data_IF_345419835715
#
_entry.id   IF_345419835715
#
_cell.length_a   1.000
_cell.length_b   1.000
_cell.length_c   1.000
_cell.angle_alpha   90.00
_cell.angle_beta   90.00
_cell.angle_gamma   90.00
#
_symmetry.space_group_name_H-M   'P 1'
#
loop_
_entity.id
_entity.type
_entity.pdbx_description
1 polymer ?
#
# COMPACT_ATOMS: atom_id res chain seq x y z
N UNK A 1 -30.67 20.91 -36.14
CA UNK A 1 -30.81 22.63 -36.60
C UNK A 1 -32.28 22.96 -36.34
N UNK A 2 -33.00 22.59 -37.11
CA UNK A 2 -34.38 22.58 -37.50
C UNK A 2 -35.30 22.22 -36.10
N UNK A 3 -34.63 21.25 -35.91
CA UNK A 3 -35.31 20.64 -34.60
C UNK A 3 -35.46 20.85 -33.37
N UNK A 4 -33.96 21.91 -33.38
CA UNK A 4 -33.94 22.39 -31.92
C UNK A 4 -34.81 24.02 -31.60
N UNK A 5 -34.67 24.32 -32.72
CA UNK A 5 -35.38 26.05 -33.41
C UNK A 5 -36.81 25.69 -32.96
N UNK A 6 -37.37 24.74 -33.55
CA UNK A 6 -38.92 24.06 -33.15
C UNK A 6 -39.49 23.88 -31.81
N UNK A 7 -38.10 22.93 -31.34
CA UNK A 7 -38.25 22.59 -29.96
C UNK A 7 -38.01 24.29 -28.77
N UNK A 8 -37.13 24.76 -29.22
CA UNK A 8 -37.00 26.57 -28.54
C UNK A 8 -38.32 27.22 -28.41
N UNK A 9 -38.89 27.19 -29.92
CA UNK A 9 -40.31 27.93 -30.27
C UNK A 9 -41.15 27.50 -29.49
N UNK A 10 -41.70 25.87 -29.50
CA UNK A 10 -42.19 25.01 -28.41
C UNK A 10 -42.67 26.15 -27.17
N UNK A 11 -41.47 25.23 -26.59
CA UNK A 11 -40.87 25.58 -25.20
C UNK A 11 -41.02 26.88 -24.91
N UNK A 12 -40.71 28.10 -25.67
CA UNK A 12 -41.43 29.55 -25.13
C UNK A 12 -42.19 29.90 -24.99
N UNK A 13 -43.63 29.46 -25.85
CA UNK A 13 -44.52 29.22 -26.19
C UNK A 13 -45.30 28.58 -24.79
N UNK A 14 -45.29 27.79 -24.44
CA UNK A 14 -45.58 27.19 -23.24
C UNK A 14 -45.65 27.98 -21.84
N UNK A 15 -44.51 29.16 -21.59
CA UNK A 15 -44.37 30.00 -20.75
C UNK A 15 -44.96 31.15 -20.54
N UNK A 16 -46.17 31.50 -19.40
CA UNK A 16 -46.70 32.87 -19.44
C UNK A 16 -45.85 34.11 -18.87
N UNK A 17 -44.76 33.14 -18.38
CA UNK A 17 -43.76 34.71 -17.63
C UNK A 17 -42.87 34.67 -19.03
N UNK A 18 -42.44 36.00 -18.46
CA UNK A 18 -41.50 36.63 -19.77
C UNK A 18 -40.04 36.72 -19.45
N UNK A 19 -40.45 36.50 -18.10
CA UNK A 19 -38.68 36.20 -17.19
C UNK A 19 -38.09 34.89 -17.74
N UNK A 20 -39.07 33.99 -17.49
CA UNK A 20 -38.60 32.40 -17.42
C UNK A 20 -38.79 32.44 -19.22
N UNK A 21 -39.34 32.82 -19.99
CA UNK A 21 -39.33 32.34 -21.39
C UNK A 21 -38.33 32.96 -21.61
N UNK A 22 -37.40 34.46 -21.43
CA UNK A 22 -36.12 34.69 -21.62
C UNK A 22 -35.17 33.96 -21.60
N UNK A 23 -34.89 33.33 -19.86
CA UNK A 23 -34.29 32.26 -19.76
C UNK A 23 -34.05 30.93 -20.68
N UNK A 24 -35.28 30.46 -20.93
CA UNK A 24 -35.21 29.43 -21.12
C UNK A 24 -34.28 29.80 -22.94
N UNK A 25 -35.06 30.94 -23.94
CA UNK A 25 -34.60 31.15 -25.05
C UNK A 25 -32.92 30.77 -25.16
N UNK A 26 -32.10 32.02 -23.98
CA UNK A 26 -31.35 31.81 -23.76
C UNK A 26 -30.21 30.73 -23.67
N UNK A 27 -31.13 29.32 -23.63
CA UNK A 27 -30.83 28.26 -23.25
C UNK A 27 -30.44 27.89 -24.41
N UNK A 28 -31.49 27.35 -25.12
CA UNK A 28 -31.40 27.28 -26.47
C UNK A 28 -30.89 27.51 -27.37
N UNK A 29 -30.63 29.19 -27.14
CA UNK A 29 -29.62 30.20 -27.95
C UNK A 29 -28.41 29.50 -27.63
N UNK A 30 -27.53 29.09 -26.45
CA UNK A 30 -26.54 28.55 -26.38
C UNK A 30 -26.32 27.35 -27.05
N UNK A 31 -26.99 26.04 -26.54
CA UNK A 31 -26.78 24.81 -27.12
C UNK A 31 -27.47 25.15 -28.46
N UNK A 32 -27.78 25.88 -29.12
CA UNK A 32 -27.55 25.64 -30.80
C UNK A 32 -26.20 26.15 -31.17
N UNK A 33 -25.71 27.36 -30.98
CA UNK A 33 -25.02 27.86 -31.04
C UNK A 33 -23.43 26.95 -30.79
N UNK A 34 -23.37 26.19 -29.45
CA UNK A 34 -22.16 25.47 -29.16
C UNK A 34 -22.60 23.99 -29.96
N UNK A 35 -23.99 23.88 -30.83
CA UNK A 35 -23.91 22.66 -31.93
C UNK A 35 -23.76 22.96 -33.01
N UNK A 36 -23.54 24.65 -33.51
CA UNK A 36 -22.75 24.66 -34.58
C UNK A 36 -21.61 24.65 -34.80
N UNK A 37 -21.05 24.76 -33.61
CA UNK A 37 -19.25 25.03 -33.43
C UNK A 37 -19.21 22.98 -33.72
N UNK A 38 -17.80 23.42 -34.71
CA UNK A 38 -17.18 21.98 -34.88
C UNK A 38 -16.19 21.34 -33.34
N UNK A 39 -16.11 20.55 -33.71
CA UNK A 39 -15.38 19.36 -32.33
C UNK A 39 -14.41 19.99 -32.01
N UNK A 40 -14.09 20.29 -31.08
CA UNK A 40 -12.52 20.96 -30.74
C UNK A 40 -11.79 19.79 -30.50
N UNK A 41 -10.69 19.84 -31.52
CA UNK A 41 -9.40 18.63 -31.77
C UNK A 41 -8.95 18.22 -30.13
N UNK A 42 -8.86 17.10 -29.80
CA UNK A 42 -8.45 16.33 -28.63
C UNK A 42 -6.82 16.52 -28.08
N UNK A 43 -7.42 17.01 -26.72
CA UNK A 43 -5.35 17.57 -27.13
C UNK A 43 -4.44 16.64 -26.74
N UNK A 44 -3.29 16.35 -27.26
CA UNK A 44 -2.48 15.69 -27.42
C UNK A 44 -1.12 15.99 -26.20
N UNK A 45 -0.66 14.79 -24.96
CA UNK A 45 0.25 15.14 -24.34
C UNK A 45 1.10 13.66 -25.17
N UNK A 46 2.42 14.84 -25.70
CA UNK A 46 3.30 13.38 -26.21
C UNK A 46 4.33 12.65 -25.14
N UNK A 47 4.75 11.79 -25.44
CA UNK A 47 6.29 11.03 -24.44
C UNK A 47 7.02 11.70 -24.37
N UNK A 48 7.85 12.44 -23.15
CA UNK A 48 9.29 13.11 -22.94
C UNK A 48 10.06 12.11 -23.68
N UNK A 49 9.98 11.00 -23.65
CA UNK A 49 11.49 9.81 -23.83
C UNK A 49 10.68 8.62 -24.08
N UNK A 50 11.19 8.04 -25.06
CA UNK A 50 10.87 6.63 -25.71
C UNK A 50 10.09 5.72 -24.64
N UNK A 51 10.91 5.99 -23.40
CA UNK A 51 10.01 4.83 -22.00
C UNK A 51 8.59 5.65 -21.92
N UNK A 52 8.25 7.06 -22.34
CA UNK A 52 7.31 7.00 -21.74
C UNK A 52 6.37 7.38 -22.83
N UNK A 53 4.46 7.00 -22.87
CA UNK A 53 3.43 6.24 -23.61
C UNK A 53 3.24 8.23 -23.70
N UNK A 54 2.55 8.22 -25.24
CA UNK A 54 2.18 9.72 -25.28
C UNK A 54 0.38 8.98 -25.22
N UNK A 55 -0.21 10.30 -24.62
CA UNK A 55 -1.64 10.39 -24.47
C UNK A 55 -2.28 11.26 -25.17
N UNK A 56 -3.91 11.16 -25.06
CA UNK A 56 -4.91 12.67 -25.88
C UNK A 56 -5.65 12.67 -24.63
N UNK A 57 -5.92 13.37 -24.13
CA UNK A 57 -7.24 13.82 -23.56
C UNK A 57 -8.36 14.51 -24.71
N UNK A 58 -9.82 14.18 -24.97
CA UNK A 58 -10.60 14.89 -25.47
C UNK A 58 -11.13 16.32 -24.76
N UNK A 59 -10.79 17.48 -25.62
CA UNK A 59 -11.34 18.79 -24.96
C UNK A 59 -12.31 18.76 -24.19
N UNK A 60 -13.61 18.26 -24.90
CA UNK A 60 -14.69 18.23 -24.04
C UNK A 60 -14.21 17.90 -22.53
N UNK A 61 -13.64 16.49 -22.10
CA UNK A 61 -13.09 16.42 -21.00
C UNK A 61 -12.44 17.28 -19.41
N UNK A 62 -11.38 18.03 -20.90
CA UNK A 62 -10.51 19.44 -19.93
C UNK A 62 -11.33 20.40 -19.86
N UNK A 63 -12.59 20.72 -20.53
CA UNK A 63 -13.27 21.84 -20.26
C UNK A 63 -14.69 21.46 -18.78
N UNK A 64 -15.30 20.29 -18.95
CA UNK A 64 -15.87 20.18 -17.43
C UNK A 64 -14.89 19.81 -16.68
N UNK A 65 -14.40 19.43 -16.65
CA UNK A 65 -12.63 19.39 -15.22
C UNK A 65 -13.10 20.42 -14.22
N UNK A 66 -12.64 20.77 -13.28
CA UNK A 66 -12.36 21.41 -12.10
C UNK A 66 -11.50 22.38 -12.57
N UNK A 67 -11.45 23.97 -13.16
CA UNK A 67 -10.56 24.61 -13.21
C UNK A 67 -9.81 25.17 -11.76
N UNK A 68 -8.47 24.91 -12.11
CA UNK A 68 -7.63 25.18 -10.64
C UNK A 68 -6.69 26.07 -11.57
N UNK A 69 -6.93 27.21 -10.49
CA UNK A 69 -6.09 28.36 -11.57
C UNK A 69 -4.87 28.64 -11.65
N UNK A 70 -3.95 28.57 -12.34
CA UNK A 70 -2.57 29.05 -12.76
C UNK A 70 -2.14 30.20 -12.10
N UNK A 71 -1.68 30.25 -11.10
CA UNK A 71 -0.35 31.30 -10.46
C UNK A 71 0.44 31.48 -11.17
N UNK A 72 0.62 33.17 -11.91
CA UNK A 72 2.67 33.45 -12.87
C UNK A 72 2.64 34.53 -12.09
N UNK A 73 3.80 34.71 -11.95
CA UNK A 73 4.51 35.62 -11.32
C UNK A 73 5.03 36.98 -12.48
N UNK A 74 4.46 37.81 -12.59
CA UNK A 74 4.65 39.54 -13.63
C UNK A 74 5.25 40.30 -12.63
N UNK A 75 6.33 41.08 -13.47
CA UNK A 75 6.56 42.41 -12.70
C UNK A 75 5.42 43.46 -12.06
N UNK A 76 4.62 43.49 -13.36
CA UNK A 76 3.19 44.06 -13.13
C UNK A 76 2.32 44.10 -12.44
N UNK A 77 2.12 42.64 -11.58
CA UNK A 77 1.16 42.34 -10.59
C UNK A 77 1.34 43.56 -9.37
N UNK A 78 0.04 43.46 -8.74
CA UNK A 78 -0.36 44.25 -7.70
C UNK A 78 0.47 43.23 -6.51
N UNK A 79 0.92 44.04 -5.46
CA UNK A 79 1.70 43.30 -4.08
C UNK A 79 0.44 42.22 -3.46
N UNK A 80 -0.35 42.47 -3.76
CA UNK A 80 -1.45 41.00 -3.32
C UNK A 80 -1.52 39.80 -3.90
N UNK A 81 -1.45 39.89 -4.99
CA UNK A 81 -1.61 38.78 -6.25
C UNK A 81 -0.27 38.06 -5.96
N UNK A 82 1.01 39.24 -6.26
CA UNK A 82 2.22 38.57 -5.97
C UNK A 82 2.71 37.61 -4.83
N UNK A 83 2.13 38.53 -3.44
CA UNK A 83 2.09 37.34 -1.95
C UNK A 83 1.00 36.65 -2.38
N UNK A 84 0.17 36.14 -2.42
CA UNK A 84 -0.94 34.83 -3.49
C UNK A 84 -0.05 34.32 -4.11
N UNK A 85 0.76 34.44 -5.11
CA UNK A 85 1.60 33.50 -6.03
C UNK A 85 2.39 32.83 -5.11
N UNK A 86 3.53 33.63 -3.95
CA UNK A 86 4.40 33.26 -3.29
C UNK A 86 3.55 31.79 -2.33
N UNK A 87 2.56 32.50 -1.75
CA UNK A 87 2.10 31.55 -0.92
C UNK A 87 1.56 30.32 -1.71
N UNK A 88 1.20 29.98 -3.16
CA UNK A 88 0.74 29.23 -3.83
C UNK A 88 2.37 28.23 -4.01
N UNK A 89 2.99 28.92 -3.77
CA UNK A 89 4.83 28.03 -4.34
C UNK A 89 4.83 27.57 -3.12
N UNK A 90 4.31 27.73 -1.93
CA UNK A 90 5.47 27.39 -0.44
C UNK A 90 3.87 26.41 -0.22
N UNK A 91 2.77 26.25 -0.21
CA UNK A 91 1.71 25.22 -0.67
C UNK A 91 1.99 23.99 -1.42
N UNK A 92 2.71 24.48 -2.61
CA UNK A 92 3.25 23.33 -3.59
C UNK A 92 4.60 22.89 -3.19
N UNK A 93 5.59 23.39 -2.69
CA UNK A 93 6.96 22.81 -2.57
C UNK A 93 6.59 21.86 -1.13
N UNK A 94 6.11 22.70 -0.41
CA UNK A 94 5.80 22.10 1.15
C UNK A 94 4.89 21.46 1.91
N UNK A 95 3.74 21.25 0.76
CA UNK A 95 2.43 20.64 0.66
C UNK A 95 1.68 21.59 1.36
N UNK A 96 1.68 22.43 2.48
CA UNK A 96 1.10 23.67 3.32
C UNK A 96 1.59 24.82 3.24
N UNK A 97 1.24 25.89 3.87
CA UNK A 97 1.42 27.65 3.88
C UNK A 97 3.01 27.57 4.95
N UNK A 98 3.75 27.97 4.44
CA UNK A 98 5.02 28.09 5.52
C UNK A 98 5.37 28.93 6.14
N UNK A 99 4.14 30.34 5.52
CA UNK A 99 4.83 31.77 5.49
C UNK A 99 5.01 32.14 7.45
N UNK A 100 4.04 31.60 8.21
CA UNK A 100 3.85 31.93 9.81
C UNK A 100 4.69 30.77 10.74
N UNK A 101 5.57 29.81 10.36
CA UNK A 101 6.22 28.82 11.54
C UNK A 101 7.40 28.88 11.04
N UNK A 102 8.25 29.82 9.95
CA UNK A 102 9.54 28.98 10.14
C UNK A 102 10.18 30.74 9.72
N UNK A 103 9.80 31.62 9.74
CA UNK A 103 10.41 32.93 10.02
C UNK A 103 11.19 34.35 9.62
N UNK A 104 12.49 33.50 8.85
CA UNK A 104 13.57 34.13 8.85
C UNK A 104 14.50 33.57 7.65
N UNK A 105 14.25 32.70 7.43
CA UNK A 105 15.75 31.97 6.20
C UNK A 105 14.56 32.20 4.71
N UNK A 106 13.65 32.81 4.30
CA UNK A 106 13.42 32.74 3.17
C UNK A 106 12.67 34.52 2.75
N UNK A 107 12.92 35.41 3.74
CA UNK A 107 12.37 36.36 3.04
C UNK A 107 12.97 37.26 2.11
N UNK A 108 14.36 36.98 1.41
CA UNK A 108 15.41 37.22 1.01
C UNK A 108 15.13 36.59 -0.45
N UNK A 109 14.83 35.32 -0.90
CA UNK A 109 13.86 35.05 -1.58
C UNK A 109 12.59 35.43 -2.13
N UNK A 110 11.96 35.81 -1.51
CA UNK A 110 10.52 36.57 -1.69
C UNK A 110 10.68 37.69 -2.27
N UNK A 111 11.89 38.35 -1.49
CA UNK A 111 12.07 39.88 -1.86
C UNK A 111 13.00 39.63 -3.36
N UNK A 112 13.35 38.89 -3.89
CA UNK A 112 14.25 38.50 -5.29
C UNK A 112 12.95 38.35 -6.14
N UNK A 113 12.30 37.68 -5.74
CA UNK A 113 11.24 37.01 -6.84
C UNK A 113 10.23 38.31 -6.74
N UNK A 114 9.87 39.13 -6.19
CA UNK A 114 9.23 40.17 -5.86
C UNK A 114 9.54 40.77 -6.81
N UNK A 115 10.38 41.51 -6.81
CA UNK A 115 11.30 42.46 -7.37
C UNK A 115 11.62 41.88 -8.66
N UNK A 116 11.32 40.99 -9.04
CA UNK A 116 11.84 39.91 -10.67
C UNK A 116 13.10 39.68 -10.82
N UNK A 117 14.10 39.97 -9.88
CA UNK A 117 14.98 39.93 -9.94
C UNK A 117 15.75 38.16 -10.44
N UNK A 118 14.96 36.92 -9.77
CA UNK A 118 14.90 35.76 -9.83
C UNK A 118 13.65 35.44 -10.42
N UNK A 119 13.42 34.79 -11.24
CA UNK A 119 11.84 33.65 -12.06
C UNK A 119 11.56 33.14 -10.73
N UNK A 120 10.38 33.05 -11.27
CA UNK A 120 9.46 31.66 -10.21
C UNK A 120 9.95 30.40 -10.52
N UNK A 121 10.75 30.18 -11.45
CA UNK A 121 11.79 28.39 -11.45
C UNK A 121 12.68 28.79 -10.50
N UNK A 122 13.60 29.50 -10.72
CA UNK A 122 14.42 30.20 -9.67
C UNK A 122 13.76 29.81 -8.36
N UNK A 123 12.84 30.37 -7.94
CA UNK A 123 12.43 30.90 -6.63
C UNK A 123 12.13 29.05 -6.69
N UNK A 124 11.53 28.79 -7.29
CA UNK A 124 10.97 27.31 -6.60
C UNK A 124 12.29 26.15 -6.43
N UNK A 125 13.51 26.44 -7.32
CA UNK A 125 14.87 25.63 -7.03
C UNK A 125 15.31 25.56 -5.82
N UNK A 126 15.21 27.02 -4.97
CA UNK A 126 15.96 27.64 -4.16
C UNK A 126 15.27 27.15 -2.85
N UNK A 127 13.65 27.21 -2.33
CA UNK A 127 12.54 26.20 -2.15
C UNK A 127 13.55 25.05 -2.02
N UNK A 128 13.52 24.16 -2.86
CA UNK A 128 13.83 23.21 -3.11
C UNK A 128 15.43 22.78 -2.58
N UNK A 129 16.43 23.52 -2.58
CA UNK A 129 17.55 22.98 -2.25
C UNK A 129 17.43 24.22 -0.66
N UNK A 130 16.40 24.15 0.17
CA UNK A 130 16.62 25.16 1.35
C UNK A 130 16.56 23.71 2.66
N UNK A 131 17.36 24.57 3.57
CA UNK A 131 17.65 23.53 4.64
C UNK A 131 16.09 22.84 5.01
N UNK A 132 15.22 24.17 4.82
CA UNK A 132 13.83 23.76 5.67
C UNK A 132 13.09 22.15 4.82
N UNK A 133 13.42 22.13 3.22
CA UNK A 133 12.46 21.13 2.21
C UNK A 133 13.53 19.46 2.60
N UNK A 134 14.90 19.85 2.94
CA UNK A 134 16.16 18.65 3.15
C UNK A 134 15.77 17.91 4.88
N UNK A 135 14.99 18.99 5.80
CA UNK A 135 14.51 18.49 7.41
C UNK A 135 13.10 17.72 7.15
N UNK A 136 12.28 18.05 6.14
CA UNK A 136 11.08 17.97 5.69
C UNK A 136 10.75 16.71 5.12
N UNK A 137 11.71 16.66 3.69
CA UNK A 137 11.42 15.76 2.47
C UNK A 137 12.53 14.62 1.98
N UNK A 138 13.63 15.31 2.76
CA UNK A 138 15.14 14.33 2.20
C UNK A 138 15.58 13.48 3.49
N UNK A 139 15.74 14.02 4.79
CA UNK A 139 16.43 13.21 6.24
C UNK A 139 15.41 12.20 6.70
N UNK A 140 14.00 12.31 6.80
CA UNK A 140 13.25 11.31 7.42
C UNK A 140 12.68 10.05 6.39
N UNK A 141 13.25 10.11 4.77
CA UNK A 141 13.02 9.17 4.44
C UNK A 141 13.65 8.57 3.14
N UNK A 142 13.71 7.49 2.92
CA UNK A 142 14.68 6.33 1.57
C UNK A 142 14.64 7.30 0.73
N UNK A 143 16.05 7.42 -0.02
CA UNK A 143 16.03 7.76 -1.74
C UNK A 143 14.97 7.39 -2.50
N UNK A 144 14.85 6.30 -2.62
CA UNK A 144 13.31 5.69 -3.18
C UNK A 144 11.97 6.80 -3.25
N UNK A 145 11.94 6.87 -2.00
CA UNK A 145 10.91 7.84 -1.25
C UNK A 145 11.00 9.24 -1.85
N UNK A 146 12.00 9.64 -1.90
CA UNK A 146 12.59 10.65 -1.68
C UNK A 146 12.40 11.50 -3.28
N UNK A 147 12.53 10.76 -4.25
CA UNK A 147 12.09 11.12 -5.66
C UNK A 147 10.63 10.91 -5.87
N UNK A 148 9.99 10.08 -5.28
CA UNK A 148 8.80 10.48 -5.35
C UNK A 148 7.81 11.58 -5.21
N UNK A 149 8.55 12.22 -4.22
CA UNK A 149 8.10 13.41 -3.14
C UNK A 149 8.37 14.81 -4.08
N UNK A 150 9.81 14.46 -4.47
CA UNK A 150 10.05 15.42 -5.27
C UNK A 150 9.79 15.46 -6.49
N UNK A 151 9.46 14.27 -7.52
CA UNK A 151 8.33 14.05 -8.73
C UNK A 151 6.86 15.10 -8.57
N UNK A 152 6.20 14.78 -6.65
CA UNK A 152 4.88 15.09 -6.75
C UNK A 152 5.56 17.17 -6.62
N UNK A 153 6.27 17.55 -6.21
CA UNK A 153 6.79 18.84 -5.73
C UNK A 153 7.07 19.39 -7.36
N UNK A 154 8.12 19.38 -7.73
CA UNK A 154 8.30 19.84 -8.56
C UNK A 154 7.77 19.56 -10.67
N UNK A 155 7.45 18.40 -10.64
CA UNK A 155 6.88 17.99 -11.52
C UNK A 155 5.44 18.12 -11.56
N UNK A 156 4.67 17.97 -10.61
CA UNK A 156 3.35 17.68 -10.05
C UNK A 156 2.70 16.59 -10.84
N UNK A 157 3.43 15.69 -11.13
CA UNK A 157 2.85 13.86 -11.05
C UNK A 157 3.33 13.02 -10.63
N UNK A 158 3.43 11.73 -10.92
CA UNK A 158 3.93 10.66 -9.91
C UNK A 158 5.12 10.00 -11.55
N UNK A 159 5.57 9.15 -10.95
CA UNK A 159 6.93 9.07 -11.71
C UNK A 159 6.07 7.93 -13.06
N UNK A 160 6.26 7.90 -14.44
CA UNK A 160 5.73 7.30 -15.22
C UNK A 160 6.47 5.75 -15.71
N UNK A 161 7.83 5.56 -15.56
CA UNK A 161 8.05 4.18 -15.40
C UNK A 161 9.47 3.86 -14.52
N UNK A 162 9.82 2.57 -15.19
CA UNK A 162 10.70 2.04 -14.14
C UNK A 162 12.49 2.72 -14.35
N UNK A 163 12.52 2.97 -15.64
CA UNK A 163 13.77 3.61 -16.16
C UNK A 163 13.68 5.27 -15.62
N UNK A 164 12.68 5.70 -15.73
CA UNK A 164 12.91 7.10 -15.55
C UNK A 164 13.03 7.35 -14.07
N UNK A 165 12.60 6.09 -13.14
CA UNK A 165 12.89 5.87 -11.73
C UNK A 165 14.91 6.12 -11.62
N UNK A 166 14.97 5.22 -12.45
CA UNK A 166 16.48 4.51 -12.47
C UNK A 166 17.64 5.64 -12.64
N UNK A 167 17.01 6.73 -13.54
CA UNK A 167 17.81 7.90 -13.70
C UNK A 167 17.76 9.38 -13.28
N UNK A 168 16.57 9.11 -12.60
CA UNK A 168 17.00 10.46 -11.43
C UNK A 168 17.47 9.18 -9.86
N UNK A 169 18.00 8.44 -9.75
CA UNK A 169 18.10 7.54 -8.76
C UNK A 169 19.60 7.74 -8.40
N UNK A 170 20.26 7.39 -10.02
CA UNK A 170 21.75 7.76 -10.18
C UNK A 170 22.03 9.05 -10.58
N UNK A 171 20.92 9.87 -10.42
CA UNK A 171 21.27 11.46 -10.01
C UNK A 171 21.41 12.07 -8.93
N UNK A 172 20.79 11.40 -8.08
CA UNK A 172 20.34 11.48 -6.44
C UNK A 172 21.50 10.61 -6.10
N UNK A 173 21.96 9.68 -6.47
CA UNK A 173 23.06 9.07 -5.91
C UNK A 173 24.31 9.56 -6.22
N UNK A 174 24.67 10.24 -6.93
CA UNK A 174 25.76 11.42 -7.27
C UNK A 174 26.09 12.61 -6.64
N UNK A 175 24.80 12.96 -6.72
CA UNK A 175 25.08 14.63 -6.38
C UNK A 175 23.64 15.50 -5.48
N UNK A 176 23.22 14.35 -4.74
CA UNK A 176 22.30 14.38 -3.71
C UNK A 176 21.16 15.07 -3.66
N UNK A 177 20.45 15.66 -3.27
CA UNK A 177 19.17 16.55 -3.33
C UNK A 177 19.64 17.82 -3.72
N UNK A 178 20.60 18.88 -4.10
CA UNK A 178 20.86 19.16 -5.03
C UNK A 178 20.54 19.25 -6.59
N UNK A 179 21.15 18.07 -6.74
CA UNK A 179 21.55 17.55 -8.19
C UNK A 179 19.99 16.88 -8.75
N UNK A 180 18.97 16.54 -7.99
CA UNK A 180 18.21 16.04 -7.85
C UNK A 180 16.80 17.19 -8.09
N UNK A 181 17.09 17.82 -7.59
CA UNK A 181 16.16 19.64 -7.80
C UNK A 181 16.45 20.01 -9.43
N UNK A 182 17.92 20.10 -9.32
CA UNK A 182 18.49 20.89 -10.39
C UNK A 182 17.74 19.96 -12.16
N UNK A 183 18.11 18.75 -11.59
CA UNK A 183 17.57 17.88 -13.17
C UNK A 183 16.30 18.05 -13.19
N UNK A 184 14.79 17.98 -12.11
CA UNK A 184 13.85 18.26 -12.26
C UNK A 184 13.37 19.56 -12.62
N UNK A 185 13.99 20.20 -12.24
CA UNK A 185 13.83 22.05 -12.42
C UNK A 185 14.32 22.43 -14.19
N UNK A 186 15.34 21.92 -14.50
CA UNK A 186 15.93 21.82 -15.95
C UNK A 186 15.50 20.74 -16.71
N UNK A 187 14.64 20.32 -16.87
CA UNK A 187 14.47 19.67 -17.46
C UNK A 187 13.06 20.17 -18.97
N UNK A 188 13.06 19.66 -19.96
CA UNK A 188 12.27 20.15 -20.76
C UNK A 188 11.19 20.21 -20.42
N UNK A 189 10.51 19.25 -19.89
CA UNK A 189 9.25 18.45 -19.43
C UNK A 189 8.83 20.04 -18.38
N UNK A 190 9.85 20.23 -17.89
CA UNK A 190 8.94 22.08 -16.66
C UNK A 190 9.18 22.95 -17.57
N UNK A 191 10.02 23.26 -18.28
CA UNK A 191 9.61 24.33 -19.19
C UNK A 191 8.55 24.24 -19.71
N UNK A 192 8.07 23.19 -20.42
CA UNK A 192 7.00 23.05 -21.32
C UNK A 192 5.21 23.04 -20.48
N UNK A 193 5.31 22.58 -18.98
CA UNK A 193 3.94 22.60 -18.64
C UNK A 193 4.05 24.00 -17.90
N UNK A 194 5.57 24.38 -17.18
CA UNK A 194 5.42 25.72 -16.39
C UNK A 194 6.01 27.06 -16.27
N UNK A 195 6.99 26.80 -17.35
CA UNK A 195 8.32 27.54 -18.25
C UNK A 195 9.13 27.99 -16.85
N UNK A 196 9.32 29.78 -16.99
CA UNK A 196 9.73 30.39 -15.99
C UNK A 196 8.63 31.28 -14.95
N UNK A 197 7.61 31.91 -15.17
CA UNK A 197 6.62 32.64 -14.69
C UNK A 197 5.41 31.74 -13.53
N UNK A 198 5.09 30.51 -14.44
CA UNK A 198 4.27 29.94 -13.71
C UNK A 198 4.62 29.17 -12.20
N UNK A 199 3.82 29.35 -11.18
CA UNK A 199 4.12 28.11 -10.00
C UNK A 199 3.75 26.91 -10.71
N UNK A 200 4.89 26.03 -10.52
CA UNK A 200 4.20 24.31 -10.78
C UNK A 200 2.67 24.12 -10.10
N UNK A 201 2.23 23.50 -10.43
CA UNK A 201 0.89 22.90 -10.47
C UNK A 201 0.14 21.34 -10.11
N UNK A 202 -0.55 20.83 -9.95
CA UNK A 202 -0.58 19.39 -9.75
C UNK A 202 -1.58 19.24 -10.66
N UNK A 203 -0.78 18.09 -11.78
CA UNK A 203 -1.25 17.51 -13.05
C UNK A 203 -2.21 16.68 -12.79
N UNK A 204 -3.77 16.70 -12.58
CA UNK A 204 -4.74 15.91 -11.71
C UNK A 204 -5.38 14.94 -12.47
N UNK A 205 -6.93 14.50 -12.59
CA UNK A 205 -7.58 14.45 -13.32
C UNK A 205 -7.95 15.56 -14.10
N UNK A 206 -8.44 15.50 -15.37
CA UNK A 206 -8.86 16.93 -16.18
C UNK A 206 -7.98 17.51 -16.58
N UNK A 207 -6.52 18.09 -16.16
CA UNK A 207 -5.79 18.65 -16.46
C UNK A 207 -5.30 18.28 -17.52
N UNK A 208 -4.63 17.03 -17.86
CA UNK A 208 -3.54 16.68 -17.88
C UNK A 208 -4.34 14.84 -18.72
N UNK A 209 -3.75 14.58 -19.94
CA UNK A 209 -4.37 12.58 -19.96
C UNK A 209 -3.63 12.16 -18.73
N UNK A 210 -4.03 11.35 -17.95
CA UNK A 210 -3.39 10.08 -16.87
C UNK A 210 -3.27 9.27 -17.55
N UNK A 211 -2.23 8.20 -17.16
CA UNK A 211 -1.55 6.99 -17.36
C UNK A 211 -2.61 6.25 -16.57
N UNK A 212 -2.80 4.90 -17.21
CA UNK A 212 -3.29 3.58 -15.93
C UNK A 212 -2.21 2.77 -15.54
N UNK A 213 -1.15 2.97 -15.56
CA UNK A 213 0.36 2.31 -15.36
C UNK A 213 0.03 2.97 -13.80
N UNK A 214 0.01 3.99 -13.48
CA UNK A 214 0.43 4.41 -12.06
C UNK A 214 -1.15 5.43 -11.35
N UNK A 215 -1.82 4.87 -12.25
CA UNK A 215 -3.61 5.14 -11.61
C UNK A 215 -3.49 5.55 -10.53
N UNK A 216 -3.47 4.69 -9.65
CA UNK A 216 -3.40 4.53 -7.85
C UNK A 216 -2.17 5.23 -6.87
N UNK A 217 -0.71 4.46 -7.30
CA UNK A 217 0.02 5.30 -6.57
C UNK A 217 -0.11 6.76 -7.07
N UNK A 218 -0.42 7.56 -8.05
CA UNK A 218 -0.62 9.11 -8.50
C UNK A 218 -1.55 9.64 -7.52
N UNK A 219 -2.74 8.87 -7.35
CA UNK A 219 -3.86 9.43 -6.91
C UNK A 219 -3.31 9.70 -5.26
N UNK A 220 -2.91 8.90 -4.72
CA UNK A 220 -2.67 8.34 -3.45
C UNK A 220 -1.39 9.85 -3.23
N UNK A 221 -0.56 10.10 -3.98
CA UNK A 221 0.43 10.57 -4.08
C UNK A 221 -0.16 12.05 -3.53
N UNK A 222 -1.53 12.37 -4.41
CA UNK A 222 -1.76 13.96 -4.32
C UNK A 222 -2.61 13.92 -3.13
N UNK A 223 -2.47 13.17 -1.88
CA UNK A 223 -3.36 13.77 -0.75
C UNK A 223 -2.14 14.43 0.32
N UNK A 224 -2.94 14.44 1.31
CA UNK A 224 -2.03 15.18 2.40
C UNK A 224 -1.12 14.04 3.11
N UNK A 225 -1.89 13.21 3.24
CA UNK A 225 -0.94 11.62 3.63
C UNK A 225 0.16 11.60 3.38
N UNK A 226 0.23 11.30 1.77
CA UNK A 226 1.02 10.93 0.90
C UNK A 226 2.81 10.52 1.88
N UNK A 227 3.06 12.10 2.47
CA UNK A 227 4.20 12.12 3.42
C UNK A 227 4.40 11.12 4.55
N UNK A 228 3.23 10.88 5.13
CA UNK A 228 2.92 9.85 6.20
C UNK A 228 3.93 8.65 6.05
N UNK A 229 3.72 7.83 4.35
CA UNK A 229 3.78 6.63 4.05
C UNK A 229 5.55 7.06 3.73
N UNK A 230 6.38 5.94 4.11
CA UNK A 230 7.83 5.61 4.17
C UNK A 230 8.23 4.85 3.13
N UNK A 231 7.60 3.84 3.13
CA UNK A 231 7.83 3.14 1.25
C UNK A 231 7.34 3.70 0.73
N UNK A 232 8.29 3.22 -0.54
CA UNK A 232 8.13 3.99 -2.18
C UNK A 232 6.87 2.79 -2.50
N UNK A 233 6.12 4.13 -3.31
CA UNK A 233 5.06 2.74 -3.75
C UNK A 233 5.09 3.18 -5.57
N UNK A 234 6.25 3.85 -6.11
CA UNK A 234 6.25 3.91 -7.53
C UNK A 234 7.05 2.25 -8.07
N UNK A 235 8.00 2.29 -7.65
CA UNK A 235 9.06 1.67 -8.32
C UNK A 235 8.58 0.01 -7.68
N UNK A 236 7.72 -0.15 -6.08
CA UNK A 236 7.91 -1.13 -5.81
C UNK A 236 6.26 -1.83 -6.74
N UNK A 237 5.67 -0.93 -7.12
CA UNK A 237 4.45 -1.18 -8.23
C UNK A 237 4.82 -2.16 -9.03
N UNK A 238 6.27 -0.70 -9.87
CA UNK A 238 6.61 -1.18 -11.27
C UNK A 238 7.54 -2.66 -11.28
N UNK A 239 8.48 -2.65 -10.08
CA UNK A 239 8.46 -4.01 -9.62
C UNK A 239 7.85 -5.49 -9.59
N UNK A 240 6.48 -5.08 -9.53
CA UNK A 240 5.47 -5.93 -9.40
C UNK A 240 5.02 -6.40 -10.68
N UNK A 241 4.48 -5.33 -11.62
CA UNK A 241 4.14 -5.67 -12.78
C UNK A 241 5.32 -6.61 -13.43
N UNK A 242 6.40 -6.59 -13.34
CA UNK A 242 7.90 -7.63 -14.37
C UNK A 242 7.64 -9.24 -13.35
N UNK A 243 7.08 -8.84 -12.32
CA UNK A 243 7.42 -9.97 -11.26
C UNK A 243 6.43 -10.96 -11.32
N UNK A 244 6.54 -12.36 -10.98
CA UNK A 244 5.06 -13.02 -10.39
C UNK A 244 5.10 -12.79 -9.35
N UNK A 245 3.43 -13.26 -8.71
CA UNK A 245 2.17 -13.25 -7.64
C UNK A 245 3.68 -13.17 -6.27
N UNK A 246 3.15 -12.33 -5.45
CA UNK A 246 4.51 -12.29 -4.08
C UNK A 246 3.40 -13.32 -3.17
N UNK A 247 4.80 -13.90 -2.24
CA UNK A 247 4.04 -14.32 -1.55
C UNK A 247 3.70 -13.56 -0.28
N UNK A 248 1.98 -13.50 -0.04
CA UNK A 248 2.01 -12.62 0.65
C UNK A 248 -0.07 -13.57 0.96
N UNK A 249 -0.62 -13.03 2.08
CA UNK A 249 -1.43 -13.24 2.02
C UNK A 249 -2.75 -12.95 0.58
N UNK A 250 -3.98 -13.77 0.62
CA UNK A 250 -4.89 -13.44 -0.79
C UNK A 250 -5.50 -11.79 -0.70
N UNK A 251 -5.47 -11.45 0.50
CA UNK A 251 -6.51 -10.48 1.16
C UNK A 251 -5.24 -9.26 0.91
N UNK A 252 -4.05 -9.33 1.31
CA UNK A 252 -2.84 -8.60 1.42
C UNK A 252 -1.96 -8.39 2.80
N UNK A 253 -0.89 -7.61 2.32
CA UNK A 253 0.45 -8.01 3.91
C UNK A 253 -0.44 -8.05 4.91
N UNK A 254 -1.18 -7.08 5.58
CA UNK A 254 -1.98 -7.06 6.39
C UNK A 254 -2.76 -8.22 7.42
N UNK A 255 -2.83 -9.41 6.87
CA UNK A 255 -4.14 -10.33 6.93
C UNK A 255 -2.79 -11.46 7.53
N UNK A 256 -1.64 -11.35 7.26
CA UNK A 256 -0.39 -12.59 7.87
C UNK A 256 -0.73 -11.96 9.38
N UNK A 257 -0.81 -13.02 10.52
CA UNK A 257 -0.17 -12.84 11.63
C UNK A 257 1.57 -12.93 11.26
N UNK A 258 2.03 -12.10 12.46
CA UNK A 258 3.39 -12.35 13.23
C UNK A 258 3.86 -13.46 13.61
N UNK A 259 4.39 -14.44 13.13
CA UNK A 259 4.82 -15.59 13.18
C UNK A 259 5.76 -15.59 14.90
N UNK A 260 4.98 -15.50 15.86
CA UNK A 260 5.72 -15.47 17.04
C UNK A 260 5.33 -16.18 18.51
N UNK A 261 5.19 -16.48 19.31
CA UNK A 261 5.06 -17.46 20.43
C UNK A 261 4.01 -16.62 20.79
N UNK A 262 3.83 -15.28 21.05
CA UNK A 262 1.89 -14.69 21.73
C UNK A 262 1.29 -14.38 20.35
N UNK A 263 0.16 -14.93 20.07
CA UNK A 263 -0.76 -14.76 19.16
C UNK A 263 -1.43 -13.33 19.13
N UNK A 264 -1.83 -12.96 17.84
CA UNK A 264 -2.83 -11.56 17.16
C UNK A 264 -2.16 -10.89 17.03
N UNK A 265 -0.83 -10.72 17.04
CA UNK A 265 -0.07 -9.39 16.34
C UNK A 265 -0.44 -9.18 14.80
N UNK A 266 -1.28 -8.45 14.04
CA UNK A 266 -0.78 -7.94 12.27
C UNK A 266 -0.49 -6.83 12.73
N UNK A 267 0.30 -6.43 11.25
CA UNK A 267 1.37 -5.17 10.73
C UNK A 267 -0.38 -4.29 10.84
N UNK A 268 -0.39 -2.98 11.23
CA UNK A 268 -0.84 -2.23 11.35
C UNK A 268 -0.87 -0.94 10.38
N UNK A 269 -1.54 -1.09 9.68
CA UNK A 269 -1.77 0.04 8.30
C UNK A 269 -2.39 1.30 8.44
N UNK A 270 -2.71 1.49 9.63
CA UNK A 270 -3.21 3.14 10.20
C UNK A 270 -2.15 3.96 10.40
N UNK A 271 -0.66 3.53 11.11
CA UNK A 271 0.27 3.99 11.27
C UNK A 271 1.44 4.09 10.55
N UNK A 272 1.71 3.31 9.54
CA UNK A 272 2.35 3.15 8.38
C UNK A 272 2.26 2.59 7.44
N UNK A 273 1.24 3.07 6.44
CA UNK A 273 0.36 2.40 5.11
C UNK A 273 1.83 1.91 4.25
N UNK A 274 1.47 0.26 4.23
CA UNK A 274 2.03 -0.65 3.33
C UNK A 274 1.50 -1.76 2.68
N UNK A 275 0.27 -1.13 3.23
CA UNK A 275 -0.55 -1.94 2.05
C UNK A 275 -0.16 -2.03 0.56
N UNK A 276 0.06 -3.27 0.08
CA UNK A 276 0.67 -4.47 -1.33
C UNK A 276 -0.57 -4.87 -1.87
N UNK A 277 -1.57 -4.63 -2.37
CA UNK A 277 -2.65 -5.20 -2.75
C UNK A 277 -2.30 -6.18 -3.62
N UNK A 278 -2.70 -7.84 -4.00
CA UNK A 278 -2.13 -8.27 -5.32
C UNK A 278 -3.86 -9.05 -5.56
N UNK A 279 -3.68 -9.18 -7.09
CA UNK A 279 -4.76 -10.16 -7.37
C UNK A 279 -4.39 -11.47 -7.38
N UNK A 280 -5.19 -12.63 -6.38
CA UNK A 280 -4.94 -13.67 -6.22
C UNK A 280 -6.46 -14.52 -7.05
N UNK A 281 -6.28 -15.21 -7.87
CA UNK A 281 -7.06 -16.48 -8.46
C UNK A 281 -7.81 -17.03 -7.63
N UNK A 282 -9.16 -17.75 -6.93
CA UNK A 282 -9.50 -18.65 -6.59
C UNK A 282 -9.20 -19.80 -6.22
N UNK A 283 -8.47 -20.64 -7.69
CA UNK A 283 -7.32 -21.80 -7.52
C UNK A 283 -6.01 -21.68 -7.15
N UNK A 284 -5.67 -20.77 -6.72
CA UNK A 284 -4.24 -19.91 -6.00
C UNK A 284 -3.78 -20.99 -5.05
N UNK A 285 -2.92 -21.04 -4.72
CA UNK A 285 -2.28 -21.91 -3.70
C UNK A 285 -0.57 -21.40 -3.12
N UNK A 286 -0.61 -21.13 -1.73
CA UNK A 286 0.88 -20.47 -1.19
C UNK A 286 1.51 -21.24 -0.81
N UNK A 287 2.67 -21.27 -1.45
CA UNK A 287 4.19 -22.16 -0.95
C UNK A 287 3.94 -22.41 0.47
N UNK A 288 4.24 -22.74 1.41
CA UNK A 288 4.12 -22.80 2.48
C UNK A 288 5.86 -23.71 2.76
N UNK A 289 6.38 -23.20 3.43
CA UNK A 289 7.96 -23.99 3.71
C UNK A 289 7.33 -24.72 5.70
N UNK A 290 7.81 -25.67 5.38
CA UNK A 290 7.73 -27.02 6.55
C UNK A 290 8.67 -26.29 7.57
N UNK A 291 8.84 -25.95 9.01
CA UNK A 291 9.73 -25.64 10.14
C UNK A 291 10.22 -26.87 10.46
N UNK A 292 10.55 -28.18 9.47
CA UNK A 292 11.58 -29.61 9.86
C UNK A 292 12.42 -29.55 8.98
N UNK A 293 13.41 -29.85 9.15
CA UNK A 293 14.42 -30.81 8.59
C UNK A 293 13.93 -31.69 7.39
N UNK A 294 14.24 -31.54 6.15
CA UNK A 294 13.81 -32.26 5.08
C UNK A 294 15.00 -33.48 5.20
N UNK A 295 15.17 -34.25 6.28
CA UNK A 295 16.58 -34.95 6.49
C UNK A 295 15.55 -36.80 5.51
N UNK A 296 15.92 -37.10 4.36
CA UNK A 296 15.90 -37.79 3.49
C UNK A 296 15.91 -39.29 4.89
N UNK A 297 14.57 -40.10 3.76
CA UNK A 297 14.93 -41.10 3.29
C UNK A 297 14.77 -41.25 1.66
N UNK A 298 16.08 -41.61 1.21
CA UNK A 298 15.70 -41.01 -0.64
C UNK A 298 14.13 -42.18 -1.21
N UNK A 299 13.36 -41.17 -1.82
CA UNK A 299 12.09 -41.42 -2.32
C UNK A 299 11.19 -40.42 -2.45
N UNK A 300 11.48 -38.90 -2.73
CA UNK A 300 10.36 -38.31 -3.57
C UNK A 300 10.89 -37.18 -4.06
N UNK A 301 11.94 -36.97 -4.84
CA UNK A 301 11.93 -36.11 -6.10
C UNK A 301 11.24 -36.49 -7.28
N UNK A 302 10.30 -37.17 -7.11
CA UNK A 302 9.26 -37.71 -7.79
C UNK A 302 8.21 -36.83 -7.53
N UNK A 303 7.22 -36.45 -8.16
CA UNK A 303 6.37 -35.13 -8.18
C UNK A 303 4.82 -35.93 -7.47
N UNK A 304 5.00 -36.66 -6.88
CA UNK A 304 3.85 -37.31 -5.91
C UNK A 304 3.95 -36.89 -4.72
N UNK A 305 4.49 -36.16 -4.33
CA UNK A 305 4.69 -35.22 -2.64
C UNK A 305 3.43 -34.70 -2.53
N UNK A 306 2.77 -33.64 -3.39
CA UNK A 306 1.91 -32.69 -3.57
C UNK A 306 0.49 -33.58 -3.03
N UNK A 307 0.87 -35.07 -2.79
CA UNK A 307 -0.51 -35.92 -2.17
C UNK A 307 0.25 -36.38 -0.59
N UNK A 308 1.01 -35.75 0.15
CA UNK A 308 1.52 -36.00 1.38
C UNK A 308 0.62 -36.72 1.87
N UNK A 309 -0.73 -37.23 1.97
CA UNK A 309 -1.65 -37.93 2.95
C UNK A 309 -0.62 -39.16 3.89
N UNK A 310 0.79 -39.04 3.89
CA UNK A 310 1.28 -40.32 4.15
C UNK A 310 2.32 -40.57 5.20
N UNK A 311 2.42 -38.80 5.42
CA UNK A 311 3.06 -38.25 6.76
C UNK A 311 2.72 -37.76 8.06
N UNK A 312 1.66 -37.60 8.00
CA UNK A 312 0.51 -36.88 8.96
C UNK A 312 0.87 -38.01 10.23
N UNK A 313 1.86 -36.97 10.85
CA UNK A 313 1.10 -37.58 13.08
C UNK A 313 2.59 -38.51 12.74
N UNK A 314 3.81 -38.64 12.03
CA UNK A 314 4.95 -39.30 12.30
C UNK A 314 5.66 -38.19 13.19
N UNK A 315 6.36 -38.49 14.60
CA UNK A 315 7.18 -37.68 15.65
C UNK A 315 8.33 -37.20 14.46
N UNK A 316 8.46 -35.62 14.89
CA UNK A 316 9.69 -35.40 14.15
C UNK A 316 10.95 -35.61 14.95
N UNK A 317 12.08 -35.29 14.10
CA UNK A 317 13.30 -36.00 14.87
C UNK A 317 14.00 -34.75 16.20
N UNK A 318 14.93 -35.11 16.59
CA UNK A 318 15.97 -34.63 17.88
C UNK A 318 16.03 -32.91 17.11
N UNK A 319 15.96 -32.33 15.68
CA UNK A 319 16.21 -31.25 15.50
C UNK A 319 15.00 -30.13 15.09
N UNK A 320 13.92 -31.08 15.81
CA UNK A 320 12.22 -29.94 15.62
C UNK A 320 11.87 -29.72 16.62
N UNK A 321 10.50 -29.06 16.71
CA UNK A 321 9.55 -28.72 17.46
C UNK A 321 9.25 -30.44 18.88
N UNK A 322 9.49 -30.03 20.25
CA UNK A 322 8.81 -31.11 21.01
C UNK A 322 7.84 -31.31 20.79
N UNK A 323 7.50 -32.73 20.64
CA UNK A 323 5.92 -33.25 20.46
C UNK A 323 5.49 -33.58 21.86
N UNK A 324 4.43 -33.08 22.20
CA UNK A 324 3.83 -34.09 23.79
C UNK A 324 2.65 -34.99 23.54
N UNK A 325 2.55 -36.15 23.91
CA UNK A 325 1.75 -37.12 23.61
C UNK A 325 1.08 -37.69 25.41
N UNK A 326 0.25 -37.85 25.22
CA UNK A 326 -0.76 -38.44 26.74
C UNK A 326 -0.18 -39.75 26.12
N UNK A 327 0.51 -40.59 27.17
CA UNK A 327 0.80 -42.38 27.70
C UNK A 327 -0.42 -42.83 28.59
N UNK A 328 -1.20 -43.53 27.59
CA UNK A 328 -2.14 -44.95 28.61
C UNK A 328 -1.19 -45.50 29.42
N UNK A 329 -1.28 -45.84 30.58
CA UNK A 329 -0.67 -46.72 31.93
C UNK A 329 0.91 -46.18 32.14
N UNK A 330 1.11 -45.94 32.96
CA UNK A 330 1.71 -46.81 34.19
C UNK A 330 1.25 -47.43 35.27
N UNK A 331 0.63 -48.88 35.23
CA UNK A 331 0.25 -49.11 36.25
C UNK A 331 -0.92 -50.61 35.89
N UNK A 332 -0.20 -51.49 35.27
CA UNK A 332 -1.01 -52.92 35.66
C UNK A 332 0.15 -53.86 35.97
N UNK A 333 0.17 -54.29 36.97
CA UNK A 333 1.05 -55.32 37.31
C UNK A 333 0.55 -56.39 37.09
N UNK A 334 1.41 -57.62 37.14
CA UNK A 334 1.11 -58.89 36.91
C UNK A 334 0.30 -59.91 35.49
N UNK A 335 0.87 -60.83 34.86
CA UNK A 335 0.23 -61.19 33.31
C UNK A 335 0.67 -61.66 32.42
N UNK A 336 1.75 -62.96 32.41
CA UNK A 336 2.13 -63.49 31.44
C UNK A 336 2.98 -62.92 30.32
N UNK A 337 4.93 -63.39 30.54
CA UNK A 337 5.54 -63.53 29.18
C UNK A 337 5.15 -64.98 28.62
N UNK A 338 5.14 -65.03 27.35
CA UNK A 338 4.92 -66.28 26.50
C UNK A 338 6.66 -66.21 25.99
N UNK A 339 7.23 -67.26 26.12
CA UNK A 339 8.22 -67.41 25.71
C UNK A 339 8.38 -66.88 23.57
N UNK A 340 9.70 -66.54 23.42
CA UNK A 340 10.06 -66.47 21.94
C UNK A 340 9.78 -67.51 21.25
N UNK A 341 9.51 -67.34 20.29
CA UNK A 341 9.85 -68.23 18.88
C UNK A 341 9.53 -68.06 17.67
N UNK A 342 10.73 -67.46 16.97
CA UNK A 342 10.72 -67.64 15.70
C UNK A 342 9.87 -66.87 15.10
N UNK A 343 10.10 -65.93 14.15
CA UNK A 343 9.77 -66.16 12.56
C UNK A 343 11.11 -64.98 11.92
N UNK A 344 11.53 -64.33 11.62
CA UNK A 344 12.06 -63.25 10.29
C UNK A 344 10.76 -62.43 9.56
N UNK A 345 10.27 -61.73 9.96
CA UNK A 345 9.49 -60.99 9.18
C UNK A 345 10.32 -59.45 9.81
N UNK A 346 10.42 -58.17 8.95
CA UNK A 346 11.28 -57.39 9.50
C UNK A 346 10.11 -56.54 9.87
N UNK A 347 10.11 -56.57 11.09
CA UNK A 347 8.75 -55.74 12.05
C UNK A 347 9.55 -54.02 11.88
N UNK A 348 8.19 -53.31 11.65
CA UNK A 348 8.68 -52.07 11.77
C UNK A 348 8.57 -51.67 13.45
N UNK A 349 9.88 -50.88 13.34
CA UNK A 349 10.78 -51.28 15.00
C UNK A 349 9.77 -49.65 15.43
N UNK A 350 8.82 -49.77 16.11
CA UNK A 350 7.95 -49.15 17.06
C UNK A 350 8.57 -47.53 17.60
N UNK A 351 8.73 -46.78 16.84
CA UNK A 351 9.49 -45.54 17.22
C UNK A 351 9.68 -45.54 18.96
N UNK A 352 11.18 -45.50 19.64
CA UNK A 352 11.46 -45.88 20.64
C UNK A 352 10.35 -44.94 21.43
N UNK A 353 9.70 -44.75 22.23
CA UNK A 353 8.68 -43.59 23.11
C UNK A 353 10.26 -43.38 24.12
N UNK A 354 10.37 -42.04 23.73
CA UNK A 354 11.37 -41.83 24.01
C UNK A 354 10.70 -40.44 25.31
N UNK A 355 9.82 -40.57 25.50
CA UNK A 355 9.12 -39.17 26.49
C UNK A 355 7.43 -39.43 27.25
N UNK A 356 7.32 -40.43 28.01
CA UNK A 356 6.82 -40.38 29.32
C UNK A 356 6.52 -39.10 29.63
N UNK A 357 5.71 -38.12 29.42
CA UNK A 357 5.20 -36.84 29.98
C UNK A 357 4.28 -36.80 31.01
N UNK A 358 4.75 -35.84 31.95
CA UNK A 358 4.07 -35.50 33.29
C UNK A 358 2.45 -35.15 32.51
N UNK A 359 1.01 -35.64 33.42
CA UNK A 359 -0.04 -34.86 32.75
C UNK A 359 -0.40 -33.58 32.74
N UNK A 360 0.40 -32.93 33.69
CA UNK A 360 0.50 -31.09 34.35
C UNK A 360 1.51 -30.56 32.93
N UNK A 361 2.49 -31.11 32.57
CA UNK A 361 3.20 -30.90 31.78
C UNK A 361 2.73 -31.00 30.36
N UNK A 362 1.60 -31.87 30.22
CA UNK A 362 0.78 -31.82 28.91
C UNK A 362 -0.27 -30.46 28.63
N UNK A 363 -0.87 -30.62 30.08
CA UNK A 363 -1.66 -29.37 30.43
C UNK A 363 -1.18 -28.16 30.13
N UNK A 364 -0.49 -27.45 30.68
CA UNK A 364 0.87 -26.40 30.49
C UNK A 364 0.75 -26.59 28.82
N UNK A 365 1.29 -27.81 27.91
CA UNK A 365 1.95 -27.76 26.79
C UNK A 365 0.57 -27.30 25.94
N UNK A 366 -1.00 -28.05 26.02
CA UNK A 366 -1.67 -27.50 25.87
C UNK A 366 -2.34 -26.16 25.86
N UNK A 367 -1.72 -25.15 26.90
CA UNK A 367 -2.48 -23.77 26.92
C UNK A 367 -1.56 -22.96 26.42
N UNK A 368 0.06 -23.20 26.04
CA UNK A 368 0.96 -22.50 25.36
C UNK A 368 0.21 -22.81 23.93
N UNK A 369 0.32 -23.97 23.42
CA UNK A 369 -0.01 -24.05 22.22
C UNK A 369 -1.20 -23.59 21.84
N UNK A 370 -2.22 -23.62 22.37
CA UNK A 370 -3.98 -22.94 21.95
C UNK A 370 -3.61 -20.70 22.25
N UNK A 371 -3.01 -20.73 23.33
CA UNK A 371 -3.03 -19.10 24.04
C UNK A 371 -1.68 -18.65 23.62
N UNK A 372 -0.84 -19.53 23.31
CA UNK A 372 0.62 -18.81 22.91
C UNK A 372 1.18 -18.32 24.22
N UNK A 373 0.89 -18.60 25.36
CA UNK A 373 1.37 -18.49 26.87
C UNK A 373 0.79 -19.41 27.64
N UNK A 374 1.19 -19.24 28.88
CA UNK A 374 0.76 -19.68 30.37
C UNK A 374 -0.76 -18.34 30.37
N UNK A 375 -1.97 -19.38 30.93
CA UNK A 375 -2.67 -18.16 31.75
C UNK A 375 -3.16 -18.17 32.64
N UNK A 376 -3.57 -16.78 33.50
CA UNK A 376 -3.70 -16.64 34.50
C UNK A 376 -4.63 -17.68 35.32
N UNK A 377 -4.48 -17.78 36.67
CA UNK A 377 -5.38 -18.61 37.52
C UNK A 377 -6.93 -18.59 36.92
N UNK A 378 -7.26 -17.36 36.99
CA UNK A 378 -8.61 -17.21 37.05
C UNK A 378 -9.11 -17.31 35.48
N UNK A 379 -8.14 -17.41 34.47
CA UNK A 379 -8.34 -18.24 32.69
C UNK A 379 -7.90 -19.51 32.72
N UNK A 380 -7.97 -20.26 33.87
CA UNK A 380 -7.21 -22.10 33.89
C UNK A 380 -9.45 -22.73 33.76
N UNK A 381 -9.22 -23.72 32.81
CA UNK A 381 -10.35 -24.34 32.59
C UNK A 381 -10.21 -25.80 33.52
N UNK A 382 -10.46 -25.04 35.17
CA UNK A 382 -9.97 -25.94 35.73
C UNK A 382 -11.22 -27.84 35.61
N UNK A 383 -12.44 -27.49 35.33
CA UNK A 383 -12.93 -28.83 34.88
C UNK A 383 -12.53 -29.79 33.80
N UNK A 384 -12.02 -28.58 32.66
CA UNK A 384 -11.58 -29.60 31.89
C UNK A 384 -10.10 -30.29 32.05
N UNK A 385 -9.54 -29.72 32.97
CA UNK A 385 -8.47 -30.05 33.27
C UNK A 385 -8.36 -31.34 34.07
N UNK A 386 -9.46 -31.53 35.00
CA UNK A 386 -9.93 -32.75 36.16
C UNK A 386 -10.07 -33.44 34.78
N UNK A 387 -10.88 -33.47 33.81
CA UNK A 387 -11.86 -34.82 33.18
C UNK A 387 -10.56 -34.74 32.50
N UNK A 388 -9.39 -34.46 31.83
CA UNK A 388 -8.72 -34.78 31.27
C UNK A 388 -7.54 -35.77 32.17
N UNK A 389 -7.38 -35.19 33.39
CA UNK A 389 -6.77 -36.03 33.88
C UNK A 389 -6.99 -37.48 35.09
N UNK A 390 -8.59 -37.66 34.72
CA UNK A 390 -9.39 -38.54 35.06
C UNK A 390 -9.60 -39.57 34.47
N UNK A 391 -9.10 -39.39 32.54
CA UNK A 391 -9.16 -39.94 31.74
C UNK A 391 -10.74 -40.13 30.60
N UNK A 392 -11.85 -39.13 31.63
CA UNK A 392 -12.35 -39.12 30.80
C UNK A 392 -12.71 -38.18 30.01
N UNK A 393 -11.93 -37.18 29.22
CA UNK A 393 -11.53 -36.23 28.23
C UNK A 393 -10.19 -36.87 27.40
N UNK A 394 -10.60 -36.46 26.43
CA UNK A 394 -9.39 -36.80 24.93
C UNK A 394 -8.74 -35.66 25.07
N UNK A 395 -7.20 -35.59 24.57
CA UNK A 395 -6.81 -34.35 24.41
C UNK A 395 -7.54 -33.99 23.19
N UNK A 396 -7.80 -34.48 21.93
CA UNK A 396 -8.77 -33.72 21.20
C UNK A 396 -9.91 -32.44 21.81
N UNK A 397 -10.61 -33.20 22.78
CA UNK A 397 -11.67 -32.67 23.21
C UNK A 397 -11.52 -31.47 24.35
N UNK A 398 -10.13 -31.47 25.30
CA UNK A 398 -9.57 -30.34 25.79
C UNK A 398 -9.28 -29.60 25.30
N UNK A 399 -8.73 -29.80 24.21
CA UNK A 399 -8.28 -28.45 23.28
C UNK A 399 -9.31 -27.67 22.82
N UNK A 400 -10.24 -28.36 22.17
CA UNK A 400 -11.67 -28.29 21.84
C UNK A 400 -12.38 -26.96 23.15
N UNK A 401 -12.44 -27.46 24.42
CA UNK A 401 -12.92 -26.96 25.49
C UNK A 401 -12.34 -25.32 25.65
N UNK A 402 -10.85 -25.92 25.55
CA UNK A 402 -9.66 -24.61 25.45
C UNK A 402 -9.87 -23.53 24.53
N UNK A 403 -10.37 -23.78 23.03
CA UNK A 403 -10.68 -23.16 21.79
C UNK A 403 -11.86 -22.28 22.30
N UNK A 404 -12.97 -22.89 22.61
CA UNK A 404 -14.31 -22.59 23.18
C UNK A 404 -14.60 -21.68 24.33
N UNK A 405 -13.47 -21.63 25.12
CA UNK A 405 -13.52 -20.87 26.61
C UNK A 405 -13.47 -19.22 26.04
N UNK A 406 -14.45 -18.38 27.16
CA UNK A 406 -14.12 -17.26 26.94
C UNK A 406 -12.98 -16.69 26.93
N UNK A 407 -12.08 -16.67 27.70
CA UNK A 407 -10.63 -16.13 27.81
C UNK A 407 -10.24 -16.53 26.30
N UNK A 408 -10.46 -17.59 25.54
CA UNK A 408 -9.95 -17.85 23.88
C UNK A 408 -10.45 -16.62 22.92
N UNK A 409 -12.07 -16.86 22.73
CA UNK A 409 -13.06 -15.61 22.44
C UNK A 409 -12.30 -14.53 22.82
N UNK A 410 -12.45 -14.03 23.66
CA UNK A 410 -11.76 -12.76 24.10
C UNK A 410 -10.46 -11.92 23.69
N UNK A 411 -9.54 -13.17 23.69
CA UNK A 411 -8.37 -12.88 22.92
C UNK A 411 -7.72 -12.56 21.22
N UNK A 412 -8.89 -13.74 20.69
CA UNK A 412 -8.29 -13.94 19.42
C UNK A 412 -9.27 -13.72 18.88
N UNK A 413 -10.54 -13.36 18.96
CA UNK A 413 -12.38 -13.55 18.22
C UNK A 413 -12.45 -11.98 18.62
N UNK A 414 -13.00 -11.38 19.53
CA UNK A 414 -13.16 -10.26 19.83
C UNK A 414 -12.77 -8.97 19.66
N UNK A 415 -11.13 -9.53 19.40
CA UNK A 415 -10.19 -8.38 19.67
C UNK A 415 -9.61 -7.97 18.10
N UNK A 416 -9.79 -8.71 16.97
CA UNK A 416 -8.83 -9.43 15.91
C UNK A 416 -9.49 -8.91 14.99
#
# INVERSE_FOLDING_TARGET
IVALREMQWKAVNCLQDAEAAAVVRRYFDILITDYQVEKPPSRARPGVSNHHQGLQLPQSYFHEADRTPKLVMKSGLSETEKQETIRAAYRRVFERDVTQAYGISLAELESQVKSGMISMKEFVRHLGKSRLYRQQFYEPFAISRIIELAFRHFLGRGISCIEEFQDYFEVISDGGLPALVDALVDSQEYADYFGEETVPYLRGLGQDAQECRNWGPQLDLFKYSAPVRKVPQFITTFGHYQKPLPNQHPYGVGNDPLEIQFGAIFPQESRNPSAQPAHFSTDSRRILISSGANSGNGHALNGHALNGVGDFGRIPGSLEHRVLKVSQNPMNGEGDRPANQGNHHQAYTPNVDVYHHSMDAIIHGAYRQVFGRDVFDGQRQTNAEIGLKGGELTMREFVRQLAKSRPFRNLYWDNC
#
